data_IF_217505406727
#
_entry.id   IF_217505406727
#
_cell.length_a   1.000
_cell.length_b   1.000
_cell.length_c   1.000
_cell.angle_alpha   90.00
_cell.angle_beta   90.00
_cell.angle_gamma   90.00
#
_symmetry.space_group_name_H-M   'P 1'
#
loop_
_entity.id
_entity.type
_entity.pdbx_description
1 polymer ?
#
# COMPACT_ATOMS: atom_id res chain seq x y z
N UNK A 1 1.14 -9.16 15.02
CA UNK A 1 1.10 -10.12 14.48
C UNK A 1 1.07 -9.71 12.69
N UNK A 2 2.11 -10.39 12.47
CA UNK A 2 1.84 -10.16 10.90
C UNK A 2 0.88 -10.97 10.09
N UNK A 3 0.15 -10.18 9.59
CA UNK A 3 -1.35 -10.78 8.75
C UNK A 3 -0.66 -11.77 7.31
N UNK A 4 -0.42 -12.66 7.40
CA UNK A 4 -0.26 -12.90 5.90
C UNK A 4 -1.51 -14.11 5.23
N UNK A 5 -1.45 -13.80 3.78
CA UNK A 5 -2.62 -15.21 3.48
C UNK A 5 -1.69 -15.55 2.48
N UNK A 6 -2.18 -16.63 2.67
CA UNK A 6 -1.52 -17.97 1.02
C UNK A 6 -2.08 -17.18 -0.20
N UNK A 7 -0.83 -17.31 -1.33
CA UNK A 7 -0.69 -16.62 -2.50
C UNK A 7 -1.78 -16.18 -2.96
N UNK A 8 -2.78 -14.84 -2.70
CA UNK A 8 -3.65 -14.96 -4.16
C UNK A 8 -3.19 -14.55 -5.49
N UNK A 9 -3.69 -14.88 -6.31
CA UNK A 9 -3.48 -13.90 -7.88
C UNK A 9 -3.28 -12.27 -7.17
N UNK A 10 -2.95 -11.38 -7.79
CA UNK A 10 -2.84 -10.03 -7.83
C UNK A 10 -3.64 -9.44 -9.03
N UNK A 11 -4.60 -9.28 -9.38
CA UNK A 11 -4.85 -8.74 -10.75
C UNK A 11 -5.60 -6.80 -10.07
N UNK A 12 -5.20 -6.29 -11.37
CA UNK A 12 -5.19 -4.79 -11.51
C UNK A 12 -6.72 -5.05 -11.35
N UNK A 13 -7.41 -3.54 -11.24
CA UNK A 13 -8.59 -2.64 -11.56
C UNK A 13 -9.31 -3.00 -13.60
N UNK A 14 -8.17 -2.68 -13.76
CA UNK A 14 -7.72 -2.71 -15.81
C UNK A 14 -8.33 -3.71 -15.99
N UNK A 15 -7.93 -4.52 -15.02
CA UNK A 15 -7.70 -6.57 -15.60
C UNK A 15 -6.54 -7.25 -16.55
N UNK A 16 -5.79 -5.82 -17.23
CA UNK A 16 -4.73 -6.39 -18.01
C UNK A 16 -3.25 -6.55 -17.10
N UNK A 17 -3.57 -6.67 -15.97
CA UNK A 17 -2.07 -6.93 -14.81
C UNK A 17 -2.36 -7.65 -14.15
N UNK A 18 -1.78 -8.74 -14.26
CA UNK A 18 -1.68 -10.34 -12.88
C UNK A 18 -0.44 -10.66 -12.66
N UNK A 19 -0.01 -11.37 -11.30
CA UNK A 19 0.82 -11.73 -10.66
C UNK A 19 0.56 -12.68 -9.98
N UNK A 20 1.32 -13.95 -9.45
CA UNK A 20 1.31 -14.40 -8.22
C UNK A 20 2.52 -14.40 -7.52
N UNK A 21 2.85 -13.12 -6.85
CA UNK A 21 3.62 -13.06 -5.62
C UNK A 21 3.88 -14.38 -4.86
N UNK A 22 5.13 -14.53 -4.02
CA UNK A 22 5.40 -15.90 -3.32
C UNK A 22 4.68 -14.93 -1.92
N UNK A 23 4.35 -14.17 -1.61
CA UNK A 23 3.75 -13.77 -0.46
C UNK A 23 2.96 -12.39 -0.75
N UNK A 24 1.65 -11.87 -0.30
CA UNK A 24 1.23 -10.72 -0.11
C UNK A 24 0.98 -10.69 1.50
N UNK A 25 1.45 -9.39 1.99
CA UNK A 25 1.35 -8.51 3.13
C UNK A 25 0.59 -7.50 3.28
N UNK A 26 -0.42 -7.37 4.48
CA UNK A 26 -0.92 -6.52 4.13
C UNK A 26 -1.08 -5.77 6.09
N UNK A 27 0.00 -5.07 6.25
CA UNK A 27 0.71 -4.66 7.43
C UNK A 27 -0.67 -3.54 7.58
N UNK A 28 -0.55 -2.95 9.16
CA UNK A 28 -0.82 -2.35 9.81
C UNK A 28 -0.30 -0.81 10.48
N UNK A 29 0.94 -1.32 10.81
CA UNK A 29 1.54 -0.60 11.13
C UNK A 29 3.40 -0.57 10.45
N UNK A 30 3.56 1.22 10.36
CA UNK A 30 4.99 1.29 9.90
C UNK A 30 6.01 0.22 10.25
N UNK A 31 6.17 -0.39 11.47
CA UNK A 31 7.16 -1.55 11.97
C UNK A 31 6.81 -3.11 11.71
N UNK A 32 5.95 -3.03 11.15
CA UNK A 32 5.12 -4.59 10.71
C UNK A 32 5.86 -4.28 8.72
N UNK A 33 5.85 -2.96 8.16
CA UNK A 33 6.93 -2.60 6.83
C UNK A 33 8.30 -3.12 7.15
N UNK A 34 8.63 -2.46 8.51
CA UNK A 34 10.40 -2.53 8.60
C UNK A 34 10.43 -4.10 8.66
N UNK A 35 9.69 -4.91 9.33
CA UNK A 35 9.52 -6.62 9.28
C UNK A 35 9.98 -7.29 8.22
N UNK A 36 8.85 -7.06 7.38
CA UNK A 36 8.68 -7.27 5.88
C UNK A 36 10.09 -7.29 5.09
N UNK A 37 10.41 -5.68 5.24
CA UNK A 37 11.50 -5.66 4.54
C UNK A 37 13.23 -6.38 4.79
N UNK A 38 13.10 -6.61 6.01
CA UNK A 38 14.43 -6.74 6.48
C UNK A 38 13.98 -8.74 6.37
N UNK A 39 13.10 -9.30 6.19
CA UNK A 39 13.25 -10.32 5.60
C UNK A 39 13.16 -10.91 4.41
N UNK A 40 12.49 -10.06 3.67
CA UNK A 40 12.61 -9.61 2.49
C UNK A 40 14.34 -9.96 1.48
N UNK A 41 14.76 -8.98 2.41
CA UNK A 41 16.56 -8.57 2.29
C UNK A 41 17.45 -10.01 2.91
N UNK A 42 16.85 -10.51 4.08
CA UNK A 42 17.59 -11.77 4.09
C UNK A 42 17.30 -12.89 3.85
N UNK A 43 16.23 -13.17 2.49
CA UNK A 43 15.96 -13.82 1.68
C UNK A 43 15.93 -13.71 0.27
N UNK A 44 16.33 -12.68 -0.28
CA UNK A 44 16.90 -11.73 -1.39
C UNK A 44 15.49 -11.72 -2.48
N UNK A 45 14.77 -11.22 -1.18
CA UNK A 45 13.51 -11.12 -2.35
C UNK A 45 13.52 -9.54 -2.24
N UNK A 46 12.89 -9.10 -4.01
CA UNK A 46 12.32 -7.60 -3.93
C UNK A 46 10.48 -7.38 -3.24
N UNK A 47 10.13 -6.32 -3.10
CA UNK A 47 9.02 -5.74 -2.36
C UNK A 47 8.56 -4.97 -3.50
N UNK A 48 7.52 -4.96 -3.63
CA UNK A 48 6.56 -4.21 -4.56
C UNK A 48 5.35 -3.79 -3.63
N UNK A 49 4.51 -2.32 -3.97
CA UNK A 49 3.79 -2.31 -3.19
C UNK A 49 2.36 -2.01 -3.85
N UNK A 50 1.37 -2.34 -3.38
CA UNK A 50 -0.09 -2.03 -4.40
C UNK A 50 -0.82 -1.24 -3.29
N UNK A 51 -1.64 0.31 -3.42
CA UNK A 51 -2.53 0.82 -3.22
C UNK A 51 -3.78 0.23 -3.53
N UNK A 52 -4.48 1.52 -4.45
CA UNK A 52 -6.10 0.91 -4.59
C UNK A 52 -6.12 -0.32 -6.07
N UNK A 53 -4.38 -0.31 -6.55
CA UNK A 53 -4.37 -1.37 -8.05
C UNK A 53 -4.88 -0.62 -9.10
N UNK A 54 -4.79 0.74 -9.64
CA UNK A 54 -5.40 1.16 -10.65
C UNK A 54 -4.10 1.44 -12.29
N UNK A 55 -2.98 1.06 -11.67
CA UNK A 55 -1.68 1.15 -12.38
C UNK A 55 -1.92 0.02 -13.86
N UNK A 56 -2.29 0.52 -14.90
CA UNK A 56 -2.25 -0.01 -16.22
C UNK A 56 -0.76 -0.27 -16.89
N UNK A 57 0.23 0.01 -16.28
CA UNK A 57 1.94 -0.09 -16.46
C UNK A 57 2.03 -0.95 -15.38
N UNK A 58 3.13 -1.72 -16.19
CA UNK A 58 3.55 -3.42 -14.96
C UNK A 58 4.45 -2.73 -13.84
N UNK A 59 3.93 -2.06 -13.33
CA UNK A 59 4.97 -1.55 -11.80
C UNK A 59 4.43 -2.05 -10.86
N UNK A 60 3.45 -2.29 -10.44
CA UNK A 60 2.91 -3.36 -9.63
C UNK A 60 3.21 -4.36 -9.31
N UNK A 61 3.38 -5.62 -10.46
CA UNK A 61 3.24 -6.77 -10.82
C UNK A 61 4.91 -7.48 -10.01
N UNK A 62 4.89 -8.88 -9.03
CA UNK A 62 6.17 -9.24 -8.82
C UNK A 62 6.16 -10.92 -8.39
N UNK A 63 7.23 -11.24 -8.79
CA UNK A 63 6.96 -12.93 -8.17
C UNK A 63 7.14 -12.95 -6.48
N UNK A 64 8.15 -11.73 -6.11
CA UNK A 64 8.40 -12.14 -4.68
C UNK A 64 7.39 -11.36 -3.66
N UNK A 65 7.42 -10.38 -3.16
CA UNK A 65 6.66 -9.78 -1.80
C UNK A 65 5.82 -8.66 -2.10
N UNK A 66 4.56 -8.97 -1.92
CA UNK A 66 3.88 -7.51 -2.52
C UNK A 66 3.06 -6.86 -1.48
N UNK A 67 3.07 -5.93 -0.89
CA UNK A 67 2.74 -5.40 0.06
C UNK A 67 1.48 -4.46 -0.32
N UNK A 68 0.44 -4.71 0.45
CA UNK A 68 -1.30 -3.92 0.37
C UNK A 68 -1.19 -2.65 1.43
N UNK A 69 -0.88 -1.81 0.70
CA UNK A 69 -0.66 -0.26 1.95
C UNK A 69 -2.28 0.06 2.25
N UNK A 70 -3.48 -1.07 1.89
CA UNK A 70 -4.71 -0.28 2.62
C UNK A 70 -4.83 -0.13 3.74
N UNK A 71 -4.25 -0.27 4.58
CA UNK A 71 -4.69 -0.18 5.90
C UNK A 71 -3.66 1.47 6.49
N UNK A 72 -2.56 1.85 5.88
CA UNK A 72 -1.97 3.06 6.00
C UNK A 72 -2.95 4.07 5.39
N UNK A 73 -4.25 4.30 5.92
CA UNK A 73 -5.00 5.56 5.30
C UNK A 73 -5.30 6.25 6.36
N UNK A 74 -5.82 7.57 6.31
CA UNK A 74 -6.03 8.41 6.97
C UNK A 74 -5.51 9.37 7.01
N UNK A 75 -6.22 10.22 7.50
CA UNK A 75 -5.63 11.82 7.86
C UNK A 75 -4.74 12.23 8.91
N UNK A 76 -3.85 12.71 9.18
CA UNK A 76 -2.54 12.50 10.39
C UNK A 76 -2.41 13.58 10.74
N UNK A 77 -2.25 14.31 9.62
CA UNK A 77 -1.99 16.36 10.68
C UNK A 77 -2.46 17.11 9.11
N UNK A 78 -2.82 18.42 9.27
CA UNK A 78 -3.36 19.47 8.40
C UNK A 78 -2.64 20.88 9.11
N UNK A 79 -1.90 21.34 8.08
CA UNK A 79 -1.05 22.64 8.75
C UNK A 79 -1.34 23.73 7.52
N UNK A 80 -2.46 24.46 8.26
CA UNK A 80 -3.10 25.73 7.67
C UNK A 80 -2.20 26.74 7.37
N UNK A 81 -1.36 26.75 8.23
CA UNK A 81 -0.52 28.24 8.11
C UNK A 81 0.37 27.91 6.68
N UNK A 82 0.74 26.90 6.57
CA UNK A 82 1.57 26.35 5.58
C UNK A 82 1.28 25.62 4.21
N UNK A 83 -0.51 25.60 4.23
CA UNK A 83 -1.30 24.34 3.23
C UNK A 83 -0.72 23.39 3.07
N UNK A 84 -0.09 22.54 4.22
CA UNK A 84 0.20 21.23 3.86
C UNK A 84 -0.63 20.03 4.75
N UNK A 85 -0.58 18.88 4.12
CA UNK A 85 -1.59 18.05 4.58
C UNK A 85 -0.60 16.76 4.82
N UNK A 86 -0.17 16.26 6.16
CA UNK A 86 0.05 14.79 5.98
C UNK A 86 -0.96 13.67 5.85
N UNK A 87 -1.09 12.62 5.28
CA UNK A 87 -1.80 11.42 5.33
C UNK A 87 -0.99 10.72 4.86
N UNK A 88 -1.78 9.39 5.17
CA UNK A 88 -0.78 7.79 5.05
C UNK A 88 -1.23 7.25 3.73
N UNK A 89 0.11 6.64 3.78
CA UNK A 89 0.60 6.63 1.77
C UNK A 89 -1.21 5.82 1.29
N UNK A 90 -1.59 4.75 1.86
CA UNK A 90 -2.95 4.21 1.59
C UNK A 90 -3.99 5.12 1.06
N UNK A 91 -4.26 6.37 1.24
CA UNK A 91 -5.38 6.85 1.83
C UNK A 91 -5.90 7.39 0.65
N UNK A 92 -7.04 6.99 -0.03
CA UNK A 92 -7.68 7.31 -1.46
C UNK A 92 -7.61 8.71 -1.30
N UNK A 93 -7.97 9.29 -2.91
CA UNK A 93 -8.34 11.04 -3.24
C UNK A 93 -9.54 11.14 -2.49
N UNK A 94 -10.36 9.98 -2.65
CA UNK A 94 -12.14 10.49 -2.23
C UNK A 94 -12.05 10.49 -0.91
N UNK A 95 -11.61 9.53 -0.20
CA UNK A 95 -11.34 10.10 1.16
C UNK A 95 -10.59 11.51 1.73
N UNK A 96 -9.41 11.51 1.30
CA UNK A 96 -8.77 12.26 1.39
C UNK A 96 -9.39 13.85 1.37
N UNK A 97 -9.97 14.36 0.14
CA UNK A 97 -10.98 14.86 -0.42
C UNK A 97 -12.16 15.55 0.69
N UNK A 98 -12.74 14.24 0.92
CA UNK A 98 -13.99 14.06 1.66
C UNK A 98 -13.52 14.70 3.27
N UNK A 99 -12.61 14.57 3.42
CA UNK A 99 -11.94 14.80 5.08
C UNK A 99 -11.42 16.25 4.97
N UNK A 100 -10.57 16.69 3.73
CA UNK A 100 -10.41 18.32 3.94
C UNK A 100 -11.48 19.25 3.50
N UNK A 101 -12.41 18.99 2.82
CA UNK A 101 -13.92 19.16 2.78
C UNK A 101 -14.95 19.85 4.02
N UNK A 102 -14.88 18.63 5.29
CA UNK A 102 -15.31 18.47 6.15
C UNK A 102 -14.46 19.93 7.15
N UNK A 103 -13.06 20.07 6.81
CA UNK A 103 -12.00 20.96 7.34
C UNK A 103 -12.19 22.58 6.92
N UNK A 104 -13.34 22.40 5.92
CA UNK A 104 -13.39 23.88 4.88
C UNK A 104 -11.40 24.00 4.71
#
# INVERSE_FOLDING_TARGET
MLRRRRSKVFRNWARNQSCRPVEIHTPSHPSEISTILQRARALGKRVRCVGAGHSWSPLVCTDDYLVDIAAFNGLQRVDRDKMVVRAGAGITLAELNQKLSERG
#
